data_IF_607096300195
#
_entry.id   IF_607096300195
#
_cell.length_a   1.000
_cell.length_b   1.000
_cell.length_c   1.000
_cell.angle_alpha   90.00
_cell.angle_beta   90.00
_cell.angle_gamma   90.00
#
_symmetry.space_group_name_H-M   'P 1'
#
loop_
_entity.id
_entity.type
_entity.pdbx_description
1 polymer ?
#
# COMPACT_ATOMS: atom_id res chain seq x y z
N UNK A 1 19.86 7.44 -10.10
CA UNK A 1 18.85 7.58 -9.25
C UNK A 1 19.08 6.24 -8.06
N UNK A 2 18.57 6.88 -6.86
CA UNK A 2 18.67 5.97 -5.72
C UNK A 2 17.55 5.48 -6.18
N UNK A 3 16.94 3.96 -5.84
CA UNK A 3 15.37 3.66 -5.46
C UNK A 3 15.69 3.52 -4.46
N UNK A 4 14.57 3.47 -3.56
CA UNK A 4 14.45 3.04 -2.04
C UNK A 4 14.43 1.62 -2.26
N UNK A 5 15.02 1.28 -0.63
CA UNK A 5 14.58 0.12 -0.43
C UNK A 5 13.65 -0.50 0.11
N UNK A 6 12.80 -1.39 -1.05
CA UNK A 6 11.22 -1.56 -0.77
C UNK A 6 10.94 -2.98 0.03
N UNK A 7 10.18 -3.05 1.28
CA UNK A 7 9.66 -3.63 2.32
C UNK A 7 8.12 -3.83 2.07
N UNK A 8 7.44 -5.15 1.84
CA UNK A 8 6.73 -5.51 1.71
C UNK A 8 5.71 -5.75 2.68
N UNK A 9 5.91 -5.96 3.93
CA UNK A 9 5.62 -6.23 5.32
C UNK A 9 5.20 -4.80 5.98
N UNK A 10 3.69 -4.53 6.15
CA UNK A 10 3.36 -3.75 6.45
C UNK A 10 3.58 -3.26 7.93
N UNK A 11 3.73 -2.31 8.37
CA UNK A 11 3.38 -1.55 9.81
C UNK A 11 2.58 -0.95 10.50
N UNK A 12 2.03 -1.07 11.53
CA UNK A 12 0.70 -0.28 12.09
C UNK A 12 1.20 0.62 12.63
N UNK A 13 0.79 1.76 12.65
CA UNK A 13 1.07 3.34 13.12
C UNK A 13 -0.59 3.59 13.88
N UNK A 14 0.01 4.28 15.01
CA UNK A 14 -1.27 4.61 16.03
C UNK A 14 -0.60 5.91 15.95
N UNK A 15 -1.82 6.46 16.02
CA UNK A 15 -2.22 8.09 15.43
C UNK A 15 -2.14 8.71 17.13
N UNK A 16 -2.32 8.11 18.25
CA UNK A 16 -3.42 8.25 19.32
C UNK A 16 -4.43 8.74 19.48
N UNK A 17 -5.33 9.32 20.35
CA UNK A 17 -6.83 9.49 20.39
C UNK A 17 -6.50 11.10 20.53
N UNK A 18 -5.12 11.55 20.41
CA UNK A 18 -5.01 12.81 20.67
C UNK A 18 -4.56 13.86 19.50
N UNK A 19 -3.73 12.91 18.48
CA UNK A 19 -3.54 13.33 17.60
C UNK A 19 -4.81 13.15 15.72
N UNK A 20 -4.43 14.00 15.11
CA UNK A 20 -5.71 13.78 13.98
C UNK A 20 -5.02 12.97 13.13
N UNK A 21 -5.93 12.44 12.53
CA UNK A 21 -5.18 11.32 11.47
C UNK A 21 -5.42 12.10 10.45
N UNK A 22 -4.05 11.78 9.21
CA UNK A 22 -4.10 12.96 8.44
C UNK A 22 -4.77 13.15 7.07
N UNK A 23 -5.60 11.42 7.14
CA UNK A 23 -6.60 12.11 6.13
C UNK A 23 -8.20 12.59 6.38
N UNK A 24 -8.13 12.90 7.50
CA UNK A 24 -9.42 13.47 8.01
C UNK A 24 -9.41 15.02 8.14
N UNK A 25 -7.84 15.75 7.48
CA UNK A 25 -7.60 17.17 7.30
C UNK A 25 -7.67 17.24 5.65
N UNK A 26 -7.47 16.25 4.88
CA UNK A 26 -7.74 16.24 3.27
C UNK A 26 -8.65 16.94 2.76
N UNK A 27 -8.66 17.95 2.01
CA UNK A 27 -9.76 18.47 0.82
C UNK A 27 -10.39 17.27 0.44
N UNK A 28 -11.19 17.49 -0.22
CA UNK A 28 -12.13 16.00 -0.80
C UNK A 28 -11.48 16.86 -2.63
N UNK A 29 -10.87 15.69 -2.61
CA UNK A 29 -9.94 15.74 -3.95
C UNK A 29 -10.40 14.59 -5.03
N UNK A 30 -11.68 14.09 -4.61
CA UNK A 30 -12.71 13.17 -5.43
C UNK A 30 -11.25 12.35 -6.48
N UNK A 31 -10.22 11.51 -5.10
CA UNK A 31 -9.54 10.45 -5.41
C UNK A 31 -9.92 9.56 -4.17
N UNK A 32 -9.51 8.10 -4.87
CA UNK A 32 -9.44 6.75 -4.25
C UNK A 32 -8.56 5.85 -4.34
N UNK A 33 -7.58 5.16 -3.52
CA UNK A 33 -7.12 4.17 -3.98
C UNK A 33 -7.46 2.92 -3.76
N UNK A 34 -7.79 2.52 -5.30
CA UNK A 34 -8.54 0.98 -5.71
C UNK A 34 -7.77 -0.11 -5.62
N UNK A 35 -6.15 -0.34 -5.61
CA UNK A 35 -5.49 -1.40 -5.63
C UNK A 35 -4.26 -1.41 -5.14
N UNK A 36 -4.13 -1.99 -4.08
CA UNK A 36 -2.58 -2.13 -3.57
C UNK A 36 -2.04 -3.31 -3.93
N UNK A 37 -1.01 -4.07 -4.64
CA UNK A 37 -0.05 -5.15 -4.57
C UNK A 37 1.23 -4.90 -4.22
N UNK A 38 2.15 -5.97 -4.39
CA UNK A 38 3.08 -5.90 -4.18
C UNK A 38 3.63 -7.57 -4.88
N UNK A 39 4.95 -7.01 -5.46
CA UNK A 39 5.68 -8.53 -6.24
C UNK A 39 6.97 -8.63 -5.18
N UNK A 40 6.99 -10.17 -4.90
CA UNK A 40 8.06 -10.68 -4.25
C UNK A 40 8.97 -11.98 -4.78
N UNK A 41 10.26 -12.21 -5.10
CA UNK A 41 10.40 -13.60 -5.23
C UNK A 41 9.95 -14.60 -5.22
N UNK A 42 9.52 -14.88 -3.18
CA UNK A 42 9.06 -15.70 -2.71
C UNK A 42 7.29 -15.03 -1.84
N UNK A 43 6.49 -14.85 -2.61
CA UNK A 43 5.47 -14.41 -1.97
C UNK A 43 4.88 -15.24 -0.98
N UNK A 44 5.00 -16.33 -0.42
CA UNK A 44 4.42 -17.48 0.41
C UNK A 44 5.08 -16.99 1.88
N UNK A 45 6.28 -16.17 1.83
CA UNK A 45 6.97 -15.77 3.29
C UNK A 45 6.05 -15.23 3.91
N UNK A 46 5.15 -14.05 2.82
CA UNK A 46 4.52 -13.05 3.56
C UNK A 46 2.80 -13.50 3.83
N UNK A 47 2.65 -14.54 3.28
CA UNK A 47 1.12 -15.06 3.15
C UNK A 47 0.41 -15.09 5.04
N UNK A 48 1.50 -15.47 5.77
CA UNK A 48 0.81 -15.87 7.64
C UNK A 48 1.07 -14.19 7.82
N UNK A 49 1.50 -13.24 7.61
CA UNK A 49 1.73 -11.58 8.41
C UNK A 49 0.48 -11.43 7.52
N UNK A 50 0.26 -11.16 6.33
CA UNK A 50 -0.76 -10.79 5.44
C UNK A 50 -2.42 -10.79 5.95
N UNK A 51 -2.70 -12.72 6.16
CA UNK A 51 -3.70 -13.64 6.21
C UNK A 51 -3.84 -12.38 8.09
N UNK A 52 -3.11 -12.41 8.89
CA UNK A 52 -2.94 -12.20 10.37
C UNK A 52 -3.67 -10.40 9.99
N UNK A 53 -3.69 -9.47 8.78
CA UNK A 53 -4.00 -8.29 9.11
C UNK A 53 -5.11 -8.25 7.96
N UNK A 54 -5.86 -7.01 8.56
CA UNK A 54 -7.08 -6.59 7.69
C UNK A 54 -6.55 -6.43 6.31
N UNK A 55 -6.23 -6.36 5.68
CA UNK A 55 -5.06 -5.61 4.25
C UNK A 55 -5.74 -6.33 3.50
N UNK A 56 -6.55 -5.81 2.11
CA UNK A 56 -6.76 -6.28 0.80
C UNK A 56 -5.57 -5.91 0.27
N UNK A 57 -4.69 -6.77 -0.01
CA UNK A 57 -3.30 -6.87 -0.51
C UNK A 57 -3.80 -7.60 -1.55
N UNK A 58 -2.48 -8.14 -2.61
CA UNK A 58 -2.08 -9.01 -3.58
C UNK A 58 -0.72 -8.83 -3.61
N UNK A 59 -0.29 -10.26 -3.68
CA UNK A 59 1.29 -10.08 -3.81
C UNK A 59 1.53 -11.36 -5.00
N UNK A 60 2.39 -11.26 -5.66
CA UNK A 60 2.88 -11.94 -7.20
C UNK A 60 4.09 -11.97 -7.11
N UNK A 61 3.86 -13.26 -7.33
CA UNK A 61 6.13 -13.75 -7.72
C UNK A 61 6.42 -13.13 -8.43
N UNK A 62 7.68 -12.27 -8.71
CA UNK A 62 8.47 -11.89 -9.36
C UNK A 62 9.85 -11.57 -9.07
N UNK A 63 11.23 -11.47 -9.97
CA UNK A 63 12.18 -11.03 -9.84
C UNK A 63 12.75 -9.85 -9.00
N UNK A 64 12.13 -9.06 -8.42
CA UNK A 64 12.20 -7.81 -7.77
C UNK A 64 11.02 -8.00 -6.79
N UNK A 65 12.05 -7.06 -5.49
CA UNK A 65 10.56 -6.40 -4.31
C UNK A 65 10.35 -5.04 -5.19
N UNK A 66 8.79 -5.34 -5.67
CA UNK A 66 7.97 -4.06 -5.46
C UNK A 66 7.10 -3.71 -4.55
N UNK A 67 6.34 -2.71 -4.78
CA UNK A 67 4.58 -1.85 -4.56
C UNK A 67 4.52 -1.26 -5.45
N UNK A 68 2.98 -1.80 -5.64
CA UNK A 68 2.46 -0.88 -6.66
C UNK A 68 0.53 -0.52 -6.35
N UNK A 69 0.16 0.62 -6.76
CA UNK A 69 -1.06 1.47 -6.51
C UNK A 69 -1.89 1.91 -7.63
N UNK A 70 -3.15 1.73 -7.46
CA UNK A 70 -3.83 2.32 -8.59
C UNK A 70 -4.69 3.40 -7.42
N UNK A 71 -4.94 4.46 -8.34
CA UNK A 71 -5.55 5.72 -7.58
C UNK A 71 -6.27 6.06 -8.57
N UNK A 72 -8.15 5.57 -8.24
CA UNK A 72 -8.60 6.63 -9.32
C UNK A 72 -8.60 8.20 -8.94
N UNK A 73 -8.57 9.08 -9.94
CA UNK A 73 -9.14 10.42 -9.50
C UNK A 73 -10.17 10.96 -10.69
N UNK A 74 -10.21 11.96 -10.70
CA UNK A 74 -11.35 12.94 -11.48
C UNK A 74 -10.81 13.05 -12.87
N UNK A 75 -9.64 12.91 -12.86
CA UNK A 75 -8.94 12.98 -14.67
C UNK A 75 -8.29 11.72 -15.07
N UNK A 76 -8.82 10.92 -14.65
CA UNK A 76 -8.77 9.51 -14.93
C UNK A 76 -7.19 8.83 -13.49
N UNK A 77 -7.15 7.16 -13.84
CA UNK A 77 -6.33 6.11 -12.96
C UNK A 77 -4.91 6.70 -13.14
N UNK A 78 -3.90 7.03 -12.09
CA UNK A 78 -2.75 7.03 -11.65
C UNK A 78 -2.22 5.28 -11.05
N UNK A 79 -1.51 5.20 -11.75
CA UNK A 79 -0.24 4.41 -11.71
C UNK A 79 0.42 4.49 -10.94
N UNK A 80 0.92 4.30 -9.63
CA UNK A 80 2.44 4.62 -8.73
C UNK A 80 3.03 3.27 -8.62
#
# INVERSE_FOLDING_TARGET
ASSPEVEVVPFLIDWSESEQHPSQGMPEMGCSVTFIAATHPQPEVLESVLQALPVPMTVNQGAEVNLEALVHCPNGTVKL
#
